data_IF_708032740217
#
_entry.id   IF_708032740217
#
_cell.length_a   1.000
_cell.length_b   1.000
_cell.length_c   1.000
_cell.angle_alpha   90.00
_cell.angle_beta   90.00
_cell.angle_gamma   90.00
#
_symmetry.space_group_name_H-M   'P 1'
#
loop_
_entity.id
_entity.type
_entity.pdbx_description
1 polymer ?
#
# COMPACT_ATOMS: atom_id res chain seq x y z
N UNK A 1 0.11 -22.72 -23.81
CA UNK A 1 -0.95 -21.93 -23.77
C UNK A 1 -1.31 -20.97 -22.71
N UNK A 2 -2.14 -21.63 -21.66
CA UNK A 2 -2.50 -21.07 -20.36
C UNK A 2 -1.26 -19.91 -19.51
N UNK A 3 -0.38 -20.16 -19.86
CA UNK A 3 0.66 -19.67 -18.64
C UNK A 3 1.29 -18.41 -19.81
N UNK A 4 1.13 -18.39 -21.25
CA UNK A 4 1.76 -17.22 -21.66
C UNK A 4 0.35 -15.90 -21.65
N UNK A 5 -0.78 -16.51 -21.54
CA UNK A 5 -2.12 -15.68 -21.27
C UNK A 5 -1.68 -14.74 -20.12
N UNK A 6 -1.32 -15.74 -19.29
CA UNK A 6 -1.42 -14.87 -17.51
C UNK A 6 -0.12 -14.30 -17.31
N UNK A 7 0.64 -14.15 -18.31
CA UNK A 7 2.44 -12.92 -18.17
C UNK A 7 1.72 -11.91 -18.70
N UNK A 8 0.91 -12.01 -20.33
CA UNK A 8 0.54 -10.81 -20.48
C UNK A 8 -0.81 -10.46 -20.13
N UNK A 9 -1.68 -10.99 -19.12
CA UNK A 9 -2.49 -10.24 -18.84
C UNK A 9 -2.23 -9.72 -17.21
N UNK A 10 -0.81 -10.40 -16.77
CA UNK A 10 -0.01 -9.73 -15.84
C UNK A 10 0.79 -8.54 -15.67
N UNK A 11 1.62 -8.59 -17.23
CA UNK A 11 1.99 -7.25 -17.66
C UNK A 11 1.19 -6.04 -18.36
N UNK A 12 -0.23 -5.80 -18.49
CA UNK A 12 -1.30 -5.17 -18.90
C UNK A 12 -1.48 -4.95 -17.51
N UNK A 13 -1.80 -5.54 -16.35
CA UNK A 13 -2.07 -5.36 -15.00
C UNK A 13 -1.00 -4.66 -14.47
N UNK A 14 0.30 -4.21 -14.55
CA UNK A 14 1.17 -3.50 -14.22
C UNK A 14 1.15 -1.92 -15.12
N UNK A 15 0.89 -2.31 -16.20
CA UNK A 15 0.95 -1.20 -16.95
C UNK A 15 -0.01 -0.31 -16.81
N UNK A 16 -1.22 -0.41 -16.18
CA UNK A 16 -2.63 0.12 -15.60
C UNK A 16 -2.34 0.63 -14.45
N UNK A 17 -2.03 -0.65 -13.55
CA UNK A 17 -1.52 -0.11 -11.87
C UNK A 17 -0.53 1.42 -12.31
N UNK A 18 0.58 1.24 -12.72
CA UNK A 18 1.22 2.61 -12.72
C UNK A 18 0.80 3.42 -13.21
N UNK A 19 0.15 3.68 -14.41
CA UNK A 19 -1.04 4.48 -15.13
C UNK A 19 -1.82 5.02 -13.75
N UNK A 20 -2.43 4.50 -12.97
CA UNK A 20 -3.21 5.17 -12.10
C UNK A 20 -2.67 5.52 -10.82
N UNK A 21 -1.62 5.26 -10.36
CA UNK A 21 -0.30 5.73 -9.30
C UNK A 21 0.06 7.15 -10.17
N UNK A 22 0.04 7.25 -11.15
CA UNK A 22 0.23 8.60 -12.08
C UNK A 22 -0.89 9.34 -11.68
N UNK A 23 -2.11 8.99 -11.76
CA UNK A 23 -3.14 9.64 -11.84
C UNK A 23 -3.16 10.88 -10.49
N UNK A 24 -2.68 11.05 -9.20
CA UNK A 24 -2.43 12.08 -8.38
C UNK A 24 -1.74 13.50 -9.01
N UNK A 25 -0.65 12.83 -10.00
CA UNK A 25 0.81 14.04 -10.06
C UNK A 25 -0.01 15.07 -10.62
N UNK A 26 -1.66 15.02 -11.33
CA UNK A 26 -2.14 16.33 -11.65
C UNK A 26 -2.66 17.08 -10.62
N UNK A 27 -3.24 16.16 -9.54
CA UNK A 27 -3.71 16.77 -8.03
C UNK A 27 -2.24 17.87 -7.15
N UNK A 28 -1.09 16.92 -7.35
CA UNK A 28 -0.14 17.66 -7.00
C UNK A 28 0.71 18.59 -7.75
N UNK A 29 0.67 18.30 -8.69
CA UNK A 29 1.21 19.89 -9.30
C UNK A 29 0.20 21.11 -9.22
N UNK A 30 -1.08 20.88 -8.51
CA UNK A 30 -1.94 22.13 -8.01
C UNK A 30 -1.70 22.09 -7.05
N UNK A 31 -0.97 21.03 -5.78
CA UNK A 31 -1.05 21.41 -4.43
C UNK A 31 0.80 22.10 -4.88
N UNK A 32 1.64 21.92 -5.58
CA UNK A 32 2.75 22.71 -5.76
C UNK A 32 2.20 24.01 -6.15
N UNK A 33 1.90 24.34 -7.49
CA UNK A 33 1.49 25.62 -7.75
C UNK A 33 0.65 26.78 -7.22
N UNK A 34 -0.34 25.95 -5.97
CA UNK A 34 -0.77 26.95 -4.96
C UNK A 34 0.00 26.77 -3.85
N UNK A 35 1.01 26.61 -3.54
CA UNK A 35 1.52 25.92 -2.47
C UNK A 35 0.94 25.90 -0.70
N UNK A 36 -0.04 25.30 -1.56
CA UNK A 36 -1.21 24.78 -0.09
C UNK A 36 -2.06 23.64 -0.65
N UNK A 37 -2.16 22.88 0.64
CA UNK A 37 -2.99 21.87 0.39
C UNK A 37 -4.37 21.65 0.34
N UNK A 38 -4.81 23.26 0.49
CA UNK A 38 -6.55 23.51 0.57
C UNK A 38 -7.34 22.44 1.33
N UNK A 39 -8.00 22.07 0.85
CA UNK A 39 -9.39 20.59 1.49
C UNK A 39 -8.67 19.69 0.41
N UNK A 40 -7.44 19.31 0.23
CA UNK A 40 -7.46 17.81 0.13
C UNK A 40 -7.17 16.93 1.35
N UNK A 41 -7.57 15.65 0.71
CA UNK A 41 -7.42 14.81 2.36
C UNK A 41 -6.40 13.98 1.94
N UNK A 42 -5.73 13.63 2.84
CA UNK A 42 -4.72 12.85 3.19
C UNK A 42 -4.89 11.42 3.22
N UNK A 43 -6.31 11.28 3.75
CA UNK A 43 -6.72 9.66 4.12
C UNK A 43 -6.41 8.86 2.72
N UNK A 44 -7.34 8.52 1.46
CA UNK A 44 -6.78 8.00 0.55
C UNK A 44 -5.94 7.41 0.17
N UNK A 45 -4.17 8.37 0.68
CA UNK A 45 -3.10 7.77 0.19
C UNK A 45 -2.23 7.09 1.48
N UNK A 46 -2.49 7.23 2.50
CA UNK A 46 -2.53 6.35 3.69
C UNK A 46 -3.30 5.06 4.01
N UNK A 47 -4.35 5.03 3.40
CA UNK A 47 -5.17 4.08 2.97
C UNK A 47 -4.54 2.81 2.34
N UNK A 48 -4.25 3.41 0.78
CA UNK A 48 -3.41 2.67 0.03
C UNK A 48 -2.01 2.46 0.03
N UNK A 49 -1.42 2.99 1.11
CA UNK A 49 0.18 2.78 1.43
C UNK A 49 -0.10 1.20 2.55
N UNK A 50 -1.25 1.39 3.00
CA UNK A 50 -1.24 0.43 3.99
C UNK A 50 -1.49 -0.72 3.77
N UNK A 51 -2.44 -0.91 2.42
CA UNK A 51 -2.64 -1.82 1.90
C UNK A 51 -1.73 -2.23 0.60
N UNK A 52 -0.36 -1.49 0.41
CA UNK A 52 0.54 -2.07 -0.65
C UNK A 52 1.64 -2.79 0.13
N UNK A 53 1.74 -2.10 1.71
CA UNK A 53 2.69 -2.85 2.83
C UNK A 53 2.30 -4.18 2.89
N UNK A 54 0.56 -4.33 3.52
CA UNK A 54 0.18 -5.43 3.75
C UNK A 54 0.36 -6.66 2.25
N UNK A 55 -0.26 -6.05 1.67
CA UNK A 55 -0.13 -7.15 -0.01
C UNK A 55 1.44 -6.97 -0.10
N UNK A 56 2.47 -6.58 -0.11
CA UNK A 56 3.97 -6.71 -0.36
C UNK A 56 4.39 -7.78 0.88
N UNK A 57 3.60 -7.82 2.16
CA UNK A 57 4.40 -8.93 2.92
C UNK A 57 3.61 -10.10 2.59
N UNK A 58 2.60 -9.94 1.94
CA UNK A 58 1.90 -11.57 1.90
C UNK A 58 2.70 -12.46 0.82
N UNK A 59 2.61 -11.18 -0.20
CA UNK A 59 4.25 -11.30 -1.48
C UNK A 59 5.29 -12.33 -0.87
N UNK A 60 5.59 -11.86 0.22
CA UNK A 60 7.13 -12.61 0.93
C UNK A 60 7.37 -13.95 0.42
N UNK A 61 8.21 -15.04 0.26
CA UNK A 61 8.41 -16.14 -0.29
C UNK A 61 8.26 -16.89 1.28
N UNK A 62 8.62 -16.10 2.12
CA UNK A 62 8.41 -16.99 4.00
C UNK A 62 6.71 -17.04 4.21
N UNK A 63 5.68 -16.24 3.69
CA UNK A 63 4.40 -16.67 3.70
C UNK A 63 3.73 -17.49 2.99
N UNK A 64 4.45 -17.37 1.34
CA UNK A 64 3.88 -17.92 0.22
C UNK A 64 4.82 -18.60 -0.54
N UNK A 65 4.59 -19.96 -0.50
CA UNK A 65 5.22 -20.60 -1.71
C UNK A 65 4.74 -20.74 -2.99
N UNK A 66 5.25 -19.80 -3.67
CA UNK A 66 4.42 -20.21 -4.65
C UNK A 66 5.16 -18.58 -6.04
N UNK A 67 4.89 -18.39 -7.42
CA UNK A 67 5.30 -17.18 -8.03
C UNK A 67 4.35 -15.93 -8.05
N UNK A 68 5.30 -15.05 -6.56
CA UNK A 68 4.40 -13.84 -6.35
C UNK A 68 5.26 -12.84 -6.62
N UNK A 69 6.29 -13.03 -7.32
CA UNK A 69 7.46 -11.68 -7.12
C UNK A 69 6.88 -10.74 -7.64
N UNK A 70 6.24 -10.81 -8.88
CA UNK A 70 5.78 -9.56 -9.56
C UNK A 70 4.43 -8.64 -8.79
N UNK A 71 3.68 -9.73 -7.83
CA UNK A 71 3.00 -8.39 -6.97
C UNK A 71 3.64 -8.29 -5.94
N UNK A 72 4.93 -8.24 -5.06
CA UNK A 72 5.48 -7.48 -4.01
C UNK A 72 6.12 -6.94 -5.36
N UNK A 73 6.89 -7.14 -6.15
CA UNK A 73 7.35 -5.83 -7.28
C UNK A 73 6.10 -4.58 -7.48
N UNK A 74 5.35 -4.80 -8.06
CA UNK A 74 4.12 -3.63 -7.96
C UNK A 74 3.72 -2.94 -6.51
N UNK A 75 3.43 -3.66 -5.75
CA UNK A 75 3.51 -3.10 -4.58
C UNK A 75 4.29 -2.01 -3.71
N UNK A 76 5.63 -2.53 -4.47
CA UNK A 76 6.48 -1.74 -3.43
C UNK A 76 6.66 -0.54 -4.43
N UNK A 77 6.52 -0.68 -5.58
CA UNK A 77 6.44 0.83 -6.48
C UNK A 77 5.39 2.01 -5.90
N UNK A 78 4.36 0.86 -6.09
CA UNK A 78 3.19 1.13 -5.22
C UNK A 78 3.80 2.16 -3.84
N UNK A 79 4.22 2.03 -2.65
CA UNK A 79 4.58 2.55 -1.99
C UNK A 79 5.68 3.47 -1.67
N UNK A 80 6.32 3.82 -3.08
CA UNK A 80 7.66 4.71 -3.55
C UNK A 80 6.19 5.91 -3.78
N UNK A 81 5.51 5.47 -4.61
CA UNK A 81 4.47 6.81 -4.75
C UNK A 81 3.28 7.32 -3.98
N UNK A 82 3.08 6.55 -3.09
CA UNK A 82 2.25 7.16 -1.81
C UNK A 82 3.30 7.29 -0.51
N UNK A 83 4.35 6.94 -0.52
CA UNK A 83 5.03 7.58 0.66
C UNK A 83 5.85 9.42 0.04
N UNK A 84 5.60 9.15 -1.40
CA UNK A 84 6.27 10.41 -1.79
C UNK A 84 4.89 11.49 -2.08
N UNK A 85 3.93 11.40 -2.46
CA UNK A 85 2.80 11.72 -1.96
C UNK A 85 2.49 12.40 -0.69
N UNK A 86 2.53 11.66 0.22
CA UNK A 86 2.46 11.66 1.93
C UNK A 86 3.64 13.19 2.30
N UNK A 87 4.50 12.51 1.61
CA UNK A 87 5.74 13.62 1.68
C UNK A 87 5.54 14.77 1.40
N UNK A 88 4.83 14.90 0.06
CA UNK A 88 4.80 16.58 -0.54
C UNK A 88 3.30 17.05 0.21
N UNK A 89 2.49 16.24 0.29
CA UNK A 89 1.34 16.55 1.14
C UNK A 89 1.73 17.14 2.83
N UNK A 90 2.72 16.69 3.38
CA UNK A 90 3.50 17.11 4.51
C UNK A 90 4.02 18.28 4.64
N UNK A 91 4.99 18.47 3.53
CA UNK A 91 5.32 19.39 2.89
C UNK A 91 4.41 21.05 3.41
N UNK A 92 3.87 20.92 2.09
CA UNK A 92 2.89 22.02 1.59
C UNK A 92 1.62 21.81 3.08
N UNK A 93 1.51 21.49 4.19
CA UNK A 93 -0.11 21.14 4.69
C UNK A 93 0.41 22.22 5.80
N UNK A 94 -0.74 22.90 6.21
CA UNK A 94 -0.96 23.43 7.61
C UNK A 94 -0.74 22.20 8.97
N UNK A 95 0.29 22.90 10.27
CA UNK A 95 0.63 22.43 11.41
C UNK A 95 -0.30 21.66 11.94
N UNK A 96 -1.51 21.88 11.80
CA UNK A 96 -2.40 21.17 12.16
C UNK A 96 -3.06 20.02 11.62
N UNK A 97 -3.19 20.08 10.29
CA UNK A 97 -2.71 18.66 9.06
C UNK A 97 -2.21 18.09 9.34
N UNK A 98 -0.86 18.50 9.56
CA UNK A 98 0.10 17.46 9.70
C UNK A 98 0.19 17.02 10.57
N UNK A 99 0.02 17.12 11.78
CA UNK A 99 -0.06 16.86 13.37
C UNK A 99 -1.22 15.14 13.12
N UNK A 100 -2.28 15.50 12.79
CA UNK A 100 -3.40 14.59 12.38
C UNK A 100 -2.54 13.61 11.15
N UNK A 101 -2.41 13.89 10.53
CA UNK A 101 -1.57 13.08 9.06
C UNK A 101 -0.72 11.80 9.63
N UNK A 102 0.25 12.58 10.52
CA UNK A 102 1.40 12.19 11.11
C UNK A 102 1.06 10.88 12.14
N UNK A 103 0.12 11.23 13.00
CA UNK A 103 -0.79 10.64 13.96
C UNK A 103 -1.27 9.28 13.48
N UNK A 104 -1.92 9.61 12.00
CA UNK A 104 -2.98 8.63 11.19
C UNK A 104 -1.98 7.64 10.74
N UNK A 105 -0.85 8.19 9.97
CA UNK A 105 0.36 7.56 9.37
C UNK A 105 0.87 6.79 10.37
N UNK A 106 1.15 7.02 11.55
CA UNK A 106 1.94 6.20 13.13
C UNK A 106 0.99 5.26 13.22
N UNK A 107 -0.57 5.49 13.67
CA UNK A 107 -1.44 4.40 13.80
C UNK A 107 -1.71 2.96 12.92
N UNK A 108 -1.57 3.71 11.70
CA UNK A 108 -1.55 2.18 10.62
C UNK A 108 -0.25 1.62 10.42
N UNK A 109 0.97 2.50 10.83
CA UNK A 109 1.94 1.55 11.11
C UNK A 109 2.67 0.40 11.77
N UNK A 110 1.87 0.87 13.38
CA UNK A 110 1.80 0.27 14.19
C UNK A 110 0.97 -0.98 14.16
N UNK A 111 0.01 -0.61 13.49
CA UNK A 111 -1.34 -1.77 13.23
C UNK A 111 -0.67 -2.83 12.24
N UNK A 112 0.46 -2.43 11.07
CA UNK A 112 0.98 -3.30 10.06
C UNK A 112 2.38 -3.86 10.95
N UNK A 113 2.95 -3.15 11.86
CA UNK A 113 3.91 -3.83 12.66
C UNK A 113 3.62 -4.77 13.77
N UNK A 114 2.33 -4.51 14.52
CA UNK A 114 1.96 -6.01 15.45
C UNK A 114 1.52 -6.67 14.41
N UNK A 115 0.63 -6.68 12.95
CA UNK A 115 0.47 -8.02 12.22
C UNK A 115 1.56 -8.56 11.49
N UNK A 116 2.69 -8.10 11.29
CA UNK A 116 3.79 -8.77 11.28
C UNK A 116 4.26 -9.59 12.24
N UNK A 117 4.46 -8.69 13.55
CA UNK A 117 5.17 -9.55 14.74
C UNK A 117 4.11 -10.84 15.47
N UNK A 118 2.69 -10.55 14.98
CA UNK A 118 2.01 -12.44 15.38
C UNK A 118 2.19 -12.75 14.29
N UNK A 119 2.31 -12.74 12.99
CA UNK A 119 2.58 -13.32 11.46
C UNK A 119 3.91 -14.31 11.61
N UNK A 120 4.67 -13.46 12.19
CA UNK A 120 6.15 -14.45 12.71
C UNK A 120 6.36 -15.20 14.12
N UNK A 121 5.55 -14.86 14.49
CA UNK A 121 5.11 -15.67 16.51
C UNK A 121 4.38 -17.00 15.63
N UNK A 122 3.43 -16.47 14.73
CA UNK A 122 2.50 -17.64 14.51
C UNK A 122 3.21 -18.50 13.59
N UNK A 123 4.01 -18.06 12.31
CA UNK A 123 4.44 -18.94 11.75
C UNK A 123 5.55 -20.06 12.50
N UNK A 124 6.61 -19.10 13.33
CA UNK A 124 7.12 -19.72 13.96
C UNK A 124 6.92 -21.00 15.32
N UNK A 125 5.17 -21.09 15.61
CA UNK A 125 4.44 -21.50 16.26
C UNK A 125 3.87 -23.08 15.71
N UNK A 126 3.45 -23.21 14.81
CA UNK A 126 2.98 -24.30 13.61
C UNK A 126 2.98 -23.65 12.33
N UNK A 127 2.76 -24.94 11.56
CA UNK A 127 2.56 -24.59 9.93
C UNK A 127 1.23 -24.25 9.19
N UNK A 128 0.48 -23.00 10.03
CA UNK A 128 -1.12 -22.90 9.40
C UNK A 128 -0.46 -21.29 8.56
N UNK A 129 -0.69 -21.07 7.39
CA UNK A 129 -0.59 -20.12 6.68
C UNK A 129 -1.92 -19.28 6.44
N UNK A 130 -2.83 -20.51 6.98
CA UNK A 130 -4.20 -19.95 5.98
C UNK A 130 -4.91 -18.92 7.02
N UNK A 131 -5.02 -18.84 8.34
CA UNK A 131 -5.39 -17.76 9.48
C UNK A 131 -5.11 -16.48 8.96
N UNK A 132 -3.55 -16.32 9.08
CA UNK A 132 -3.38 -15.04 8.86
C UNK A 132 -3.40 -14.17 7.24
N UNK A 133 -3.45 -15.10 6.50
CA UNK A 133 -4.36 -14.75 4.85
C UNK A 133 -5.78 -14.25 5.30
N UNK A 134 -6.62 -14.84 5.96
CA UNK A 134 -8.52 -14.24 6.05
C UNK A 134 -8.49 -13.19 7.02
N UNK A 135 -7.44 -13.38 7.53
CA UNK A 135 -7.85 -11.69 8.20
C UNK A 135 -7.43 -10.45 7.65
N UNK A 136 -6.08 -10.89 7.15
CA UNK A 136 -5.91 -9.46 6.13
C UNK A 136 -6.24 -10.01 4.90
N UNK A 137 -7.22 -10.43 4.25
CA UNK A 137 -8.13 -10.51 3.08
C UNK A 137 -9.32 -9.15 3.93
N UNK A 138 -9.68 -10.04 4.87
CA UNK A 138 -10.70 -9.51 5.55
C UNK A 138 -10.48 -7.77 5.89
N UNK A 139 -9.29 -7.18 6.41
CA UNK A 139 -8.75 -5.72 6.61
C UNK A 139 -8.45 -5.04 5.13
N UNK A 140 -8.31 -5.81 4.07
CA UNK A 140 -8.04 -4.95 2.64
C UNK A 140 -9.21 -5.12 1.88
N UNK A 141 -10.44 -5.96 1.93
CA UNK A 141 -11.70 -5.91 1.68
C UNK A 141 -12.48 -4.84 2.52
N UNK A 142 -12.43 -4.29 3.92
CA UNK A 142 -12.70 -3.21 4.59
C UNK A 142 -12.34 -1.97 3.94
N UNK A 143 -11.24 -2.15 3.18
CA UNK A 143 -11.02 -0.78 2.46
C UNK A 143 -11.06 -0.31 1.39
N UNK A 144 -12.14 0.51 0.86
CA UNK A 144 -12.63 0.53 -0.37
C UNK A 144 -11.53 1.23 -1.26
N UNK A 145 -10.91 0.88 -2.16
CA UNK A 145 -10.14 1.19 -3.18
C UNK A 145 -10.63 2.94 -3.95
#
# INVERSE_FOLDING_TARGET
MVTSIRVILGIVGCAVCMLLYSAPILTFKRVIKEASVGEFSCIPYILTLFSCLTYSWYGFPIVSSGWKNLTVFLNSIGVLFEISFISIYLWFAPKEKKKLVILIVSLFLAIFAMTILISCFIIHTHHMSTYARYLLEVLVYCLPC
#
